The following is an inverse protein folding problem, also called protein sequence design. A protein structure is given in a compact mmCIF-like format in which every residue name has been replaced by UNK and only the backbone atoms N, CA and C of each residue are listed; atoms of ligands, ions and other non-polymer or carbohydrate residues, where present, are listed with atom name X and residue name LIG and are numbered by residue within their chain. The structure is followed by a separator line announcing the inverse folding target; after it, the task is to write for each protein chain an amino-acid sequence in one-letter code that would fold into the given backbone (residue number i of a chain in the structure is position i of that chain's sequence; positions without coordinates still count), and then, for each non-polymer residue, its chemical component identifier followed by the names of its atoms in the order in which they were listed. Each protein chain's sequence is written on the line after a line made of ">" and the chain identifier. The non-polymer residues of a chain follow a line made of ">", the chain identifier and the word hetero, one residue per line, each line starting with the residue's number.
data_IF_806147556887
#
_entry.id   IF_806147556887
#
_cell.length_a   1.000
_cell.length_b   1.000
_cell.length_c   1.000
_cell.angle_alpha   90.00
_cell.angle_beta   90.00
_cell.angle_gamma   90.00
#
_symmetry.space_group_name_H-M   'P 1'
#
loop_
_entity.id
_entity.type
_entity.pdbx_description
1 polymer ?
#
# COMPACT_ATOMS: atom_id res chain seq x y z
N UNK A 1 -18.11 -8.22 -3.13
CA UNK A 1 -19.35 -7.29 -3.33
C UNK A 1 -19.19 -6.66 -1.72
N UNK A 2 -19.51 -5.81 -1.88
CA UNK A 2 -19.52 -4.99 -0.46
C UNK A 2 -20.55 -4.99 0.57
N UNK A 3 -20.39 -5.36 1.83
CA UNK A 3 -22.03 -5.41 2.52
C UNK A 3 -22.34 -4.66 3.18
N UNK A 4 -21.97 -3.83 3.18
CA UNK A 4 -22.51 -2.27 3.76
C UNK A 4 -21.95 -0.85 2.83
N UNK A 5 -22.09 0.44 3.17
CA UNK A 5 -21.58 1.30 2.44
C UNK A 5 -20.16 1.56 2.80
N UNK A 6 -19.19 1.85 2.01
CA UNK A 6 -18.27 1.82 2.28
C UNK A 6 -17.47 2.83 1.37
N UNK A 7 -15.79 3.74 2.06
CA UNK A 7 -15.22 4.93 1.68
C UNK A 7 -14.68 4.00 0.99
N UNK A 8 -13.99 4.39 -0.23
CA UNK A 8 -12.86 3.22 -1.39
C UNK A 8 -11.43 4.25 -1.30
N UNK A 9 -10.33 3.62 -0.86
CA UNK A 9 -9.55 4.93 -1.30
C UNK A 9 -8.72 3.95 -2.76
N UNK A 10 -8.30 4.65 -3.79
CA UNK A 10 -7.36 4.08 -4.93
C UNK A 10 -6.01 4.27 -4.46
N UNK A 11 -4.81 3.60 -4.47
CA UNK A 11 -3.65 3.69 -3.93
C UNK A 11 -2.34 3.05 -5.34
N UNK A 12 -1.66 4.08 -5.25
CA UNK A 12 -0.86 4.23 -6.90
C UNK A 12 0.01 3.19 -6.63
N UNK A 13 -0.01 2.06 -6.47
CA UNK A 13 0.29 0.63 -6.42
C UNK A 13 0.26 -0.64 -6.36
N UNK A 14 0.71 -1.52 -7.40
CA UNK A 14 0.17 -2.88 -7.86
C UNK A 14 1.35 -3.75 -8.07
N UNK A 15 0.76 -4.65 -8.93
CA UNK A 15 1.58 -5.75 -8.71
C UNK A 15 2.72 -5.85 -9.81
N UNK A 16 2.93 -4.85 -10.31
CA UNK A 16 4.39 -4.59 -11.39
C UNK A 16 4.95 -3.40 -10.63
N UNK A 17 4.62 -3.32 -9.32
CA UNK A 17 5.59 -2.54 -8.47
C UNK A 17 6.01 -3.86 -7.40
N UNK A 18 5.79 -4.86 -7.61
CA UNK A 18 5.79 -6.20 -6.71
C UNK A 18 4.66 -6.74 -5.59
N UNK A 19 3.90 -5.68 -5.41
CA UNK A 19 3.09 -5.97 -4.35
C UNK A 19 1.84 -7.74 -5.55
N UNK A 20 1.85 -8.31 -4.05
CA UNK A 20 1.36 -9.76 -4.40
C UNK A 20 -0.01 -9.36 -4.79
N UNK A 21 -0.16 -10.18 -6.34
CA UNK A 21 -1.77 -9.95 -7.03
C UNK A 21 -2.10 -10.34 -6.71
N UNK A 22 -2.64 -12.16 -6.25
CA UNK A 22 -2.96 -12.25 -5.25
C UNK A 22 -3.45 -12.23 -4.03
N UNK A 23 -2.91 -10.97 -3.35
CA UNK A 23 -3.37 -10.35 -2.12
C UNK A 23 -4.97 -10.08 -1.92
N UNK A 24 -5.09 -11.24 -1.13
CA UNK A 24 -6.94 -11.21 -0.56
C UNK A 24 -7.36 -9.80 -0.23
N UNK A 25 -8.58 -9.76 -0.16
CA UNK A 25 -9.46 -8.63 0.32
C UNK A 25 -9.20 -9.10 1.85
N UNK A 26 -9.01 -8.18 2.87
CA UNK A 26 -8.48 -8.51 3.88
C UNK A 26 -6.99 -7.97 3.88
N UNK A 27 -6.18 -8.22 3.49
CA UNK A 27 -4.65 -7.88 3.58
C UNK A 27 -4.49 -6.50 4.37
N UNK A 28 -3.62 -6.58 5.19
CA UNK A 28 -3.73 -5.75 6.15
C UNK A 28 -2.73 -4.49 5.60
N UNK A 29 -3.12 -3.15 5.72
CA UNK A 29 -2.56 -1.75 4.90
C UNK A 29 -2.94 -0.99 5.78
N UNK A 30 -2.27 0.30 5.89
CA UNK A 30 -1.95 1.54 6.64
C UNK A 30 -2.43 2.90 6.19
N UNK A 31 -3.61 3.47 6.49
CA UNK A 31 -3.67 5.03 5.52
C UNK A 31 -3.89 6.37 6.80
N UNK A 32 -2.69 7.02 6.33
CA UNK A 32 -2.08 8.11 7.65
C UNK A 32 -2.26 7.68 8.95
N UNK A 33 -1.50 6.19 9.07
CA UNK A 33 -1.12 5.64 10.42
C UNK A 33 -2.56 4.90 11.32
N UNK A 34 -3.38 4.98 10.34
CA UNK A 34 -5.03 4.04 10.43
C UNK A 34 -4.32 2.62 9.75
N UNK A 35 -4.85 1.55 10.78
CA UNK A 35 -4.60 0.57 9.68
C UNK A 35 -6.56 0.10 9.51
N UNK A 36 -5.94 -0.86 8.32
CA UNK A 36 -7.14 -0.64 7.68
C UNK A 36 -6.64 -2.22 6.55
N UNK A 37 -7.34 -2.62 5.57
CA UNK A 37 -7.59 -3.84 4.89
C UNK A 37 -7.54 -3.58 3.53
N UNK A 38 -7.04 -3.95 2.32
CA UNK A 38 -7.09 -3.85 1.00
C UNK A 38 -8.17 -4.74 0.74
N UNK A 39 -8.98 -4.18 -0.54
CA UNK A 39 -10.70 -4.80 -0.85
C UNK A 39 -10.57 -4.83 -2.61
N UNK A 40 -10.96 -5.71 -2.53
CA UNK A 40 -10.94 -6.12 -3.92
C UNK A 40 -9.79 -7.04 -4.55
N UNK A 41 -9.46 -7.05 -5.99
CA UNK A 41 -8.04 -7.79 -6.29
C UNK A 41 -7.14 -6.53 -6.49
N UNK A 42 -5.53 -6.71 -6.77
CA UNK A 42 -4.90 -5.69 -7.03
C UNK A 42 -4.58 -5.66 -8.60
N UNK A 43 -4.77 -4.73 -8.86
CA UNK A 43 -4.19 -4.89 -10.41
C UNK A 43 -2.91 -4.32 -10.85
N UNK A 44 -2.31 -3.99 -11.91
CA UNK A 44 -0.97 -3.60 -12.71
C UNK A 44 -0.09 -2.43 -11.72
N UNK A 45 -1.37 -1.52 -11.83
CA UNK A 45 -1.14 0.07 -10.85
C UNK A 45 -1.31 0.69 -10.00
N UNK A 46 -2.29 -0.21 -9.39
CA UNK A 46 -3.33 0.07 -8.50
C UNK A 46 -3.78 -1.08 -7.88
N UNK A 47 -4.21 -0.44 -6.42
CA UNK A 47 -5.00 -1.85 -5.60
C UNK A 47 -6.08 -0.09 -4.38
N UNK A 48 -6.89 -0.90 -4.69
CA UNK A 48 -8.08 -0.36 -3.44
C UNK A 48 -8.04 -0.72 -1.82
N UNK A 49 -7.94 0.24 -1.02
CA UNK A 49 -8.33 0.15 0.80
C UNK A 49 -9.39 1.25 1.42
N UNK A 50 -10.09 -0.11 2.34
CA UNK A 50 -11.19 0.46 3.22
C UNK A 50 -10.46 1.88 3.84
N UNK A 51 -11.22 3.43 3.44
CA UNK A 51 -10.99 4.11 4.30
C UNK A 51 -12.21 4.52 4.74
N UNK A 52 -13.32 3.79 4.88
CA UNK A 52 -14.08 3.49 6.48
C UNK A 52 -13.38 4.19 7.44
N UNK A 53 -12.25 3.29 8.28
CA UNK A 53 -11.97 3.69 9.12
C UNK A 53 -11.11 5.06 9.33
N UNK A 54 -10.71 5.74 8.46
CA UNK A 54 -9.29 6.53 7.59
C UNK A 54 -10.40 8.22 7.76
N UNK A 55 -11.13 8.72 8.79
CA UNK A 55 -12.35 9.68 8.19
C UNK A 55 -11.47 10.80 7.52
N UNK A 56 -10.26 11.46 8.30
CA UNK A 56 -9.26 11.95 7.32
C UNK A 56 -8.57 11.58 6.25
N UNK A 57 -8.82 10.50 5.95
CA UNK A 57 -7.69 10.56 4.47
C UNK A 57 -8.70 10.99 2.79
N UNK A 58 -7.75 11.48 1.94
CA UNK A 58 -7.57 12.13 1.36
C UNK A 58 -6.72 12.04 0.22
N UNK A 59 -6.68 13.22 -0.64
CA UNK A 59 -5.88 12.90 -1.58
C UNK A 59 -4.17 13.26 -1.25
N UNK A 60 -3.35 12.30 -1.23
CA UNK A 60 -1.94 12.54 -0.87
C UNK A 60 -1.88 11.71 0.69
N UNK A 61 -3.21 11.63 1.00
CA UNK A 61 -2.89 10.93 2.21
C UNK A 61 -1.61 9.55 1.98
N UNK A 62 -1.02 9.07 2.85
CA UNK A 62 0.20 8.34 3.19
C UNK A 62 -0.24 6.51 3.40
N UNK A 63 0.44 6.07 2.36
CA UNK A 63 -0.32 4.74 2.72
C UNK A 63 1.35 3.78 2.61
N UNK A 64 0.94 2.65 4.01
CA UNK A 64 1.94 2.37 4.26
C UNK A 64 1.66 0.74 3.75
N UNK A 65 2.07 0.13 3.29
CA UNK A 65 2.45 -1.23 1.74
C UNK A 65 2.72 -1.98 3.43
N UNK A 66 3.63 -1.84 3.74
CA UNK A 66 4.49 -3.04 4.82
C UNK A 66 5.89 -1.78 5.62
N UNK A 67 5.63 -1.92 6.63
CA UNK A 67 6.87 -1.13 7.48
C UNK A 67 6.73 -1.11 9.09
N UNK A 68 6.66 -0.12 9.61
CA UNK A 68 6.83 -0.02 10.67
C UNK A 68 5.08 -0.37 12.05
N UNK A 69 4.30 0.07 11.20
CA UNK A 69 2.79 -0.52 11.08
C UNK A 69 1.94 -1.84 11.00
N UNK A 70 2.50 -1.56 9.54
CA UNK A 70 2.25 -2.96 8.60
C UNK A 70 3.56 -3.92 8.32
N UNK A 71 3.46 -5.53 9.00
CA UNK A 71 4.22 -6.03 9.04
C UNK A 71 4.19 -6.88 7.75
N UNK A 72 5.33 -6.79 7.30
CA UNK A 72 5.84 -7.76 5.96
C UNK A 72 5.33 -9.11 6.28
N UNK A 73 5.44 -9.52 7.39
CA UNK A 73 4.93 -11.27 7.41
C UNK A 73 3.73 -11.11 7.25
N UNK A 74 2.70 -10.25 8.16
CA UNK A 74 1.28 -10.08 7.93
C UNK A 74 0.71 -10.68 6.21
N UNK A 75 1.36 -9.63 5.79
CA UNK A 75 0.91 -9.44 4.93
C UNK A 75 1.12 -10.72 3.90
N UNK A 76 2.70 -11.35 3.86
CA UNK A 76 3.08 -12.51 2.75
C UNK A 76 2.11 -13.68 4.00
N UNK A 77 1.51 -13.92 4.72
CA UNK A 77 1.03 -14.57 5.25
C UNK A 77 -0.57 -14.71 4.53
N UNK A 78 -0.95 -13.74 4.50
CA UNK A 78 -2.41 -13.17 3.97
C UNK A 78 -2.29 -13.53 2.37
N UNK A 79 -1.04 -13.27 1.74
CA UNK A 79 -1.14 -13.84 0.23
C UNK A 79 -0.28 -15.37 0.14
N UNK A 80 -0.59 -16.07 1.08
CA UNK A 80 0.21 -17.57 1.19
C UNK A 80 1.79 -17.40 0.95
N UNK A 81 2.61 -16.99 1.44
CA UNK A 81 4.19 -16.66 1.23
C UNK A 81 4.62 -16.12 2.71
N UNK A 82 6.10 -15.77 2.40
CA UNK A 82 7.23 -15.72 3.27
C UNK A 82 7.43 -14.35 3.10
N UNK A 83 7.94 -13.07 3.88
CA UNK A 83 7.95 -11.68 3.68
C UNK A 83 9.43 -11.60 2.65
N UNK A 84 10.40 -12.56 3.08
CA UNK A 84 11.24 -12.48 2.04
C UNK A 84 11.02 -12.28 0.36
N UNK A 85 9.63 -12.64 0.16
CA UNK A 85 9.60 -12.47 -1.22
C UNK A 85 9.01 -11.27 -1.75
N UNK A 86 8.33 -11.30 -0.34
CA UNK A 86 7.65 -9.72 -1.04
C UNK A 86 8.72 -8.44 -0.91
N UNK A 87 10.10 -8.67 -0.28
CA UNK A 87 10.80 -8.32 -0.48
C UNK A 87 12.06 -7.97 -1.38
N UNK A 88 12.17 -9.17 -1.77
CA UNK A 88 12.76 -9.91 -2.86
C UNK A 88 12.24 -9.41 -4.66
N UNK A 89 10.57 -9.02 -4.46
CA UNK A 89 9.73 -8.99 -5.05
C UNK A 89 9.31 -7.13 -5.99
N UNK A 90 10.14 -6.59 -4.82
CA UNK A 90 10.04 -4.90 -5.13
C UNK A 90 10.96 -4.93 -6.52
N UNK A 91 9.79 -3.99 -7.41
CA UNK A 91 10.22 -3.82 -8.83
C UNK A 91 11.82 -2.80 -9.21
N UNK A 92 12.07 -2.75 -10.33
CA UNK A 92 12.67 -1.79 -10.65
C UNK A 92 12.13 -0.10 -11.08
N UNK A 93 11.08 -0.35 -11.02
CA UNK A 93 10.37 0.62 -11.10
C UNK A 93 10.19 1.68 -10.07
N UNK A 94 10.18 0.95 -8.68
CA UNK A 94 9.75 1.86 -7.44
C UNK A 94 10.88 2.41 -6.90
N UNK A 95 10.85 3.99 -6.69
CA UNK A 95 12.16 4.35 -6.49
C UNK A 95 12.48 3.71 -5.33
N UNK A 96 13.92 4.17 -4.55
CA UNK A 96 14.42 3.82 -3.63
C UNK A 96 15.15 4.79 -3.00
N UNK A 97 14.74 5.20 -1.79
CA UNK A 97 15.60 6.21 -0.92
C UNK A 97 16.19 5.93 -0.02
N UNK A 98 17.80 5.84 0.85
CA UNK A 98 18.18 5.33 1.69
C UNK A 98 18.41 6.47 2.79
N UNK A 99 17.92 5.93 3.55
CA UNK A 99 17.47 7.01 4.95
C UNK A 99 18.52 6.43 5.82
N UNK A 100 19.66 7.98 6.49
CA UNK A 100 20.35 7.71 7.12
C UNK A 100 19.71 7.54 8.44
N UNK A 101 20.70 6.81 9.57
CA UNK A 101 19.91 7.01 10.70
C UNK A 101 19.95 8.33 11.48
N UNK A 102 19.01 8.81 12.29
CA UNK A 102 18.68 9.73 12.86
C UNK A 102 18.12 10.94 11.90
N UNK A 103 17.58 10.78 10.45
CA UNK A 103 16.76 11.27 9.49
C UNK A 103 15.99 11.34 9.93
N UNK A 104 14.43 12.22 10.05
CA UNK A 104 13.29 12.11 10.22
C UNK A 104 12.86 11.32 8.83
N UNK A 105 12.35 10.51 8.26
CA UNK A 105 11.58 10.54 6.98
C UNK A 105 10.84 11.56 6.47
N UNK A 106 11.02 12.91 6.19
CA UNK A 106 10.51 13.26 5.21
C UNK A 106 9.72 12.50 3.58
N UNK A 107 8.51 12.33 4.21
CA UNK A 107 7.92 11.69 2.57
C UNK A 107 8.35 12.55 1.20
N UNK A 108 9.29 12.17 0.55
CA UNK A 108 9.59 12.65 -0.42
C UNK A 108 8.55 13.24 -1.55
N UNK A 109 8.26 14.66 -1.70
CA UNK A 109 7.17 15.24 -1.91
C UNK A 109 6.86 14.27 -3.27
N UNK A 110 5.57 13.71 -2.80
CA UNK A 110 4.58 13.01 -4.37
C UNK A 110 5.07 14.10 -5.17
N UNK A 111 5.58 13.51 -6.24
CA UNK A 111 5.62 13.96 -7.53
C UNK A 111 4.63 13.45 -8.33
N UNK A 112 3.57 13.98 -7.83
CA UNK A 112 2.16 13.68 -8.76
C UNK A 112 2.49 13.84 -10.19
N UNK A 113 2.55 12.58 -10.60
CA UNK A 113 3.00 12.09 -12.08
C UNK A 113 1.28 13.19 -12.51
N UNK A 114 2.06 13.90 -13.53
CA UNK A 114 0.73 15.14 -14.56
C UNK A 114 0.14 13.73 -15.06
N UNK A 115 -0.68 12.86 -15.05
CA UNK A 115 -1.10 12.06 -16.09
C UNK A 115 -2.26 12.82 -16.63
N UNK A 116 -2.14 13.27 -17.90
CA UNK A 116 -3.07 14.14 -18.71
C UNK A 116 -2.65 15.36 -19.57
N UNK A 117 -2.44 15.21 -20.23
CA UNK A 117 -2.83 16.22 -21.75
C UNK A 117 -3.46 14.82 -22.19
#
# INVERSE_FOLDING_TARGET
>A
TADRPMRIGVVACGYADGYPRHAPTGTPIAVDGVMTRVVGRVSMDMLTVDLTPCPNAGIGSSVELWGDQVKVDDVAEASGTIGYELMCALARRVPVVIVPPGASTMQPALRTGSYGR
#
